data_IF_998018702550
#
_entry.id   IF_998018702550
#
_cell.length_a   1.000
_cell.length_b   1.000
_cell.length_c   1.000
_cell.angle_alpha   90.00
_cell.angle_beta   90.00
_cell.angle_gamma   90.00
#
_symmetry.space_group_name_H-M   'P 1'
#
loop_
_entity.id
_entity.type
_entity.pdbx_description
1 polymer ?
#
# COMPACT_ATOMS: atom_id res chain seq x y z
N UNK A 1 -37.05 -47.03 -7.64
CA UNK A 1 -35.46 -47.34 -6.78
C UNK A 1 -33.74 -47.19 -6.76
N UNK A 2 -33.12 -47.90 -8.01
CA UNK A 2 -32.33 -47.79 -8.37
C UNK A 2 -31.46 -46.45 -8.58
N UNK A 3 -32.67 -45.50 -10.13
CA UNK A 3 -32.61 -44.52 -10.83
C UNK A 3 -32.33 -43.31 -9.60
N UNK A 4 -33.20 -43.75 -8.66
CA UNK A 4 -33.52 -42.35 -7.82
C UNK A 4 -31.46 -42.25 -6.94
N UNK A 5 -31.55 -43.65 -6.57
CA UNK A 5 -30.58 -43.71 -5.58
C UNK A 5 -29.32 -43.19 -6.29
N UNK A 6 -29.20 -43.61 -7.70
CA UNK A 6 -27.91 -43.42 -8.63
C UNK A 6 -28.05 -41.70 -9.13
N UNK A 7 -29.14 -40.83 -9.25
CA UNK A 7 -29.21 -39.54 -8.76
C UNK A 7 -29.00 -38.91 -7.53
N UNK A 8 -29.32 -39.11 -6.63
CA UNK A 8 -28.53 -38.86 -5.44
C UNK A 8 -26.79 -38.77 -5.44
N UNK A 9 -26.37 -40.40 -5.54
CA UNK A 9 -25.21 -40.13 -5.98
C UNK A 9 -24.48 -38.95 -7.17
N UNK A 10 -25.09 -39.00 -8.07
CA UNK A 10 -24.41 -38.10 -9.10
C UNK A 10 -24.94 -36.89 -8.73
N UNK A 11 -25.89 -36.33 -7.81
CA UNK A 11 -26.44 -35.23 -7.65
C UNK A 11 -25.23 -34.36 -6.18
N UNK A 12 -25.09 -35.19 -5.31
CA UNK A 12 -23.57 -35.74 -4.45
C UNK A 12 -22.46 -35.21 -5.09
N UNK A 13 -21.98 -36.00 -5.95
CA UNK A 13 -21.04 -35.50 -6.55
C UNK A 13 -20.78 -34.06 -7.47
N UNK A 14 -21.59 -33.95 -8.07
CA UNK A 14 -21.72 -33.06 -8.76
C UNK A 14 -21.70 -32.30 -7.84
N UNK A 15 -22.30 -31.56 -6.85
CA UNK A 15 -22.43 -30.50 -5.63
C UNK A 15 -20.78 -30.41 -5.17
N UNK A 16 -19.96 -32.00 -4.76
CA UNK A 16 -18.82 -31.76 -4.09
C UNK A 16 -17.70 -31.28 -5.30
N UNK A 17 -17.78 -31.25 -6.64
CA UNK A 17 -17.28 -31.02 -7.78
C UNK A 17 -17.49 -29.75 -7.95
N UNK A 18 -18.89 -29.24 -7.92
CA UNK A 18 -18.99 -27.62 -8.11
C UNK A 18 -17.88 -26.57 -6.76
N UNK A 19 -18.32 -27.47 -5.52
CA UNK A 19 -17.45 -26.65 -4.68
C UNK A 19 -15.85 -26.28 -4.52
N UNK A 20 -15.46 -28.00 -4.92
CA UNK A 20 -13.82 -27.89 -5.61
C UNK A 20 -13.39 -27.10 -6.53
N UNK A 21 -14.53 -27.10 -7.70
CA UNK A 21 -14.08 -26.15 -8.98
C UNK A 21 -14.32 -24.86 -7.91
N UNK A 22 -15.34 -24.17 -7.50
CA UNK A 22 -15.45 -22.73 -6.73
C UNK A 22 -14.46 -21.96 -5.50
N UNK A 23 -13.47 -23.59 -5.21
CA UNK A 23 -11.92 -23.25 -4.31
C UNK A 23 -10.69 -23.02 -5.12
N UNK A 24 -11.33 -23.96 -6.88
CA UNK A 24 -9.82 -23.65 -7.30
C UNK A 24 -10.19 -22.35 -7.91
N UNK A 25 -10.98 -21.36 -8.66
CA UNK A 25 -11.36 -20.34 -8.69
C UNK A 25 -10.70 -19.29 -8.20
N UNK A 26 -10.94 -19.39 -6.71
CA UNK A 26 -10.86 -18.78 -5.64
C UNK A 26 -9.74 -18.35 -5.09
N UNK A 27 -8.60 -19.59 -5.88
CA UNK A 27 -7.00 -19.53 -5.61
C UNK A 27 -6.68 -19.22 -6.12
N UNK A 28 -6.88 -18.95 -7.51
CA UNK A 28 -6.30 -18.60 -8.98
C UNK A 28 -6.19 -17.22 -8.97
N UNK A 29 -7.34 -16.23 -8.53
CA UNK A 29 -7.47 -15.00 -8.04
C UNK A 29 -6.71 -14.78 -7.38
N UNK A 30 -6.71 -15.07 -6.06
CA UNK A 30 -5.86 -14.81 -5.14
C UNK A 30 -4.09 -14.74 -5.11
N UNK A 31 -3.62 -15.56 -5.74
CA UNK A 31 -2.22 -16.03 -6.92
C UNK A 31 -1.85 -14.65 -7.64
N UNK A 32 -2.47 -14.11 -8.57
CA UNK A 32 -2.64 -13.12 -8.90
C UNK A 32 -2.32 -11.94 -8.68
N UNK A 33 -2.78 -11.87 -7.28
CA UNK A 33 -2.23 -10.35 -6.08
C UNK A 33 -0.83 -10.80 -6.03
N UNK A 34 0.31 -11.49 -6.85
CA UNK A 34 1.78 -11.09 -6.51
C UNK A 34 2.49 -10.72 -7.68
N UNK A 35 2.21 -9.69 -8.38
CA UNK A 35 3.20 -8.88 -9.11
C UNK A 35 4.44 -8.35 -8.35
N UNK A 36 5.40 -8.86 -8.16
CA UNK A 36 6.57 -8.27 -8.16
C UNK A 36 6.61 -6.80 -8.11
N UNK A 37 6.32 -5.89 -6.10
CA UNK A 37 7.64 -5.25 -6.04
C UNK A 37 8.87 -5.94 -5.97
N UNK A 38 9.46 -5.87 -7.01
CA UNK A 38 11.22 -5.54 -6.75
C UNK A 38 11.74 -4.78 -5.87
N UNK A 39 12.62 -5.51 -4.80
CA UNK A 39 13.41 -4.70 -3.70
C UNK A 39 14.26 -4.29 -4.85
N UNK A 40 14.20 -2.85 -5.08
CA UNK A 40 15.26 -2.39 -5.49
C UNK A 40 16.52 -2.86 -5.06
N UNK A 41 17.70 -3.48 -5.56
CA UNK A 41 18.37 -3.60 -6.01
C UNK A 41 19.71 -2.52 -6.15
N UNK A 42 20.36 -2.29 -5.60
CA UNK A 42 21.12 -0.85 -5.82
C UNK A 42 22.51 -2.09 -5.98
N UNK A 43 22.32 -2.17 -7.40
CA UNK A 43 24.10 -2.63 -7.83
C UNK A 43 24.86 -1.04 -8.18
N UNK A 44 25.77 -1.35 -7.62
CA UNK A 44 26.80 -0.43 -7.61
C UNK A 44 27.79 -1.01 -8.72
N UNK A 45 27.32 -0.27 -10.29
CA UNK A 45 27.50 -0.40 -11.51
C UNK A 45 28.30 1.12 -11.71
N UNK A 46 29.74 1.59 -11.54
CA UNK A 46 30.51 2.21 -12.20
C UNK A 46 30.43 3.40 -11.51
N UNK A 47 31.03 3.49 -10.08
CA UNK A 47 31.35 4.57 -9.77
C UNK A 47 32.69 4.75 -9.40
N UNK A 48 33.70 4.41 -10.65
CA UNK A 48 35.03 4.57 -10.78
C UNK A 48 35.06 5.54 -12.46
N UNK A 49 35.90 6.12 -11.81
CA UNK A 49 36.74 7.83 -12.78
C UNK A 49 35.96 8.77 -12.95
N UNK A 50 35.32 9.53 -11.87
CA UNK A 50 35.33 11.14 -11.20
C UNK A 50 36.24 11.31 -10.05
N UNK A 51 37.15 10.45 -10.06
CA UNK A 51 37.68 11.14 -8.62
C UNK A 51 39.30 11.32 -8.33
N UNK A 52 39.80 12.05 -10.07
CA UNK A 52 40.78 13.00 -10.27
C UNK A 52 40.49 14.68 -10.00
N UNK A 53 40.92 14.82 -8.10
CA UNK A 53 41.42 16.15 -8.28
C UNK A 53 40.25 17.05 -8.44
N UNK A 54 39.82 17.97 -7.30
CA UNK A 54 40.24 18.74 -6.43
C UNK A 54 39.42 18.59 -4.59
N UNK A 55 40.11 19.01 -3.72
CA UNK A 55 39.51 19.11 -2.83
C UNK A 55 39.00 20.49 -2.54
N UNK A 56 37.84 20.62 -1.95
CA UNK A 56 36.99 22.22 -1.54
C UNK A 56 36.12 21.56 -0.40
N UNK A 57 36.14 21.93 0.76
CA UNK A 57 35.41 22.07 2.05
C UNK A 57 33.96 21.70 1.95
N UNK A 58 33.51 20.35 3.05
CA UNK A 58 32.17 20.21 2.96
C UNK A 58 31.70 21.65 4.48
N UNK A 59 31.23 22.38 4.04
CA UNK A 59 30.57 23.66 5.10
C UNK A 59 29.65 24.34 4.36
N UNK A 60 28.47 23.93 4.74
CA UNK A 60 27.05 24.96 5.25
C UNK A 60 25.81 24.45 3.55
N UNK A 61 24.75 23.95 4.19
CA UNK A 61 23.49 24.53 4.01
C UNK A 61 23.67 25.83 2.96
N UNK A 62 22.77 25.42 1.80
CA UNK A 62 21.58 26.40 0.97
C UNK A 62 21.50 25.98 -0.34
N UNK A 63 19.89 25.77 -0.06
CA UNK A 63 19.01 25.98 -1.10
C UNK A 63 19.37 25.34 -2.45
N UNK A 64 18.58 24.30 -2.77
CA UNK A 64 18.47 23.91 -4.51
C UNK A 64 16.93 23.61 -4.93
N UNK A 65 16.03 24.63 -5.05
CA UNK A 65 14.99 23.90 -5.59
C UNK A 65 14.76 23.60 -7.37
N UNK A 66 14.39 22.31 -6.81
CA UNK A 66 13.96 21.38 -7.86
C UNK A 66 12.12 20.93 -7.92
N UNK A 67 11.65 21.88 -8.55
CA UNK A 67 10.46 21.17 -9.07
C UNK A 67 9.94 20.04 -9.88
N UNK A 68 9.77 18.94 -9.20
CA UNK A 68 8.75 18.38 -10.66
C UNK A 68 9.38 16.82 -10.79
N UNK A 69 9.50 15.24 -9.27
CA UNK A 69 8.43 14.59 -8.93
C UNK A 69 8.06 14.74 -7.73
N UNK A 70 6.88 14.86 -7.50
CA UNK A 70 6.18 14.47 -6.23
C UNK A 70 5.32 13.03 -6.60
N UNK A 71 6.00 12.37 -6.87
CA UNK A 71 5.29 10.78 -6.85
C UNK A 71 5.74 10.32 -5.17
N UNK A 72 4.97 11.16 -4.05
CA UNK A 72 5.12 10.74 -2.81
C UNK A 72 3.15 9.75 -2.97
N UNK A 73 3.65 8.52 -3.06
CA UNK A 73 2.42 7.84 -2.21
C UNK A 73 2.65 8.10 -1.03
N UNK A 74 2.80 9.20 -0.16
CA UNK A 74 2.53 8.83 1.28
C UNK A 74 0.95 8.46 1.30
N UNK A 75 0.83 8.00 1.73
CA UNK A 75 0.08 6.72 2.59
C UNK A 75 -0.56 7.68 4.01
N UNK A 76 -1.61 8.12 4.05
CA UNK A 76 -1.95 9.15 5.12
C UNK A 76 -2.91 8.34 6.33
N UNK A 77 -2.85 8.77 6.97
CA UNK A 77 -4.07 8.07 8.26
C UNK A 77 -5.08 8.81 8.47
N UNK A 78 -5.73 8.44 9.06
CA UNK A 78 -6.86 8.92 9.47
C UNK A 78 -7.59 8.21 11.06
N UNK A 79 -7.86 8.82 12.37
CA UNK A 79 -8.55 8.04 13.10
C UNK A 79 -10.29 7.83 13.06
N UNK A 80 -10.58 6.34 13.13
CA UNK A 80 -12.01 6.37 12.86
C UNK A 80 -13.27 6.85 14.03
N UNK A 81 -12.30 7.09 15.26
CA UNK A 81 -12.89 7.21 16.44
C UNK A 81 -12.84 8.59 17.15
N UNK A 82 -11.96 9.31 15.79
CA UNK A 82 -11.89 11.14 16.11
C UNK A 82 -12.99 11.36 15.73
N UNK A 83 -13.50 12.91 16.14
CA UNK A 83 -14.86 13.22 15.67
C UNK A 83 -14.63 14.53 14.62
N UNK A 84 -12.64 14.53 14.71
CA UNK A 84 -12.64 15.59 13.95
C UNK A 84 -12.10 14.63 12.35
N UNK A 85 -12.79 15.06 11.24
CA UNK A 85 -12.40 14.51 10.06
C UNK A 85 -10.95 14.85 9.77
N UNK A 86 -9.87 14.47 10.47
CA UNK A 86 -8.84 14.88 9.58
C UNK A 86 -7.80 13.61 9.81
N UNK A 87 -7.07 13.99 8.57
CA UNK A 87 -6.22 13.19 7.99
C UNK A 87 -4.60 13.37 8.74
N UNK A 88 -3.55 12.56 8.48
CA UNK A 88 -2.10 12.72 9.49
C UNK A 88 -0.92 12.31 8.21
N UNK A 89 -0.31 12.73 8.34
CA UNK A 89 0.56 11.98 7.20
C UNK A 89 1.44 10.86 8.57
N UNK A 90 2.29 9.63 8.13
CA UNK A 90 2.59 9.20 8.41
C UNK A 90 3.84 9.08 9.78
N UNK A 91 4.22 10.36 9.41
CA UNK A 91 5.70 11.13 10.17
C UNK A 91 5.14 11.78 11.12
N UNK A 92 4.16 12.19 11.52
CA UNK A 92 3.22 13.13 11.75
C UNK A 92 3.04 12.54 13.24
N UNK A 93 3.42 13.54 14.71
CA UNK A 93 2.70 13.36 16.13
C UNK A 93 1.17 12.45 16.04
N UNK A 94 0.43 13.50 15.37
CA UNK A 94 -0.79 12.63 15.50
C UNK A 94 -1.03 11.20 14.73
N UNK A 95 -0.21 11.30 13.92
CA UNK A 95 -0.42 9.56 13.13
C UNK A 95 0.30 8.68 14.21
N UNK A 96 1.16 8.94 15.43
CA UNK A 96 1.58 7.68 16.41
C UNK A 96 0.71 7.75 17.72
N UNK A 97 0.20 8.81 17.80
CA UNK A 97 -0.81 8.48 18.85
C UNK A 97 -2.03 8.15 18.80
N UNK A 98 -2.59 7.45 16.83
CA UNK A 98 -3.59 6.98 17.35
C UNK A 98 -3.32 5.19 17.04
N UNK A 99 -4.13 4.87 18.16
CA UNK A 99 -4.57 3.22 17.95
C UNK A 99 -4.20 2.82 17.08
N UNK A 100 -3.44 1.12 16.25
CA UNK A 100 -3.40 0.66 15.31
C UNK A 100 -5.25 0.33 15.09
N UNK A 101 -5.83 0.18 15.94
CA UNK A 101 -6.87 -0.65 16.05
C UNK A 101 -8.20 0.34 15.13
N UNK A 102 -7.82 1.50 15.28
CA UNK A 102 -8.67 3.00 15.05
C UNK A 102 -7.86 3.95 14.02
N UNK A 103 -7.26 3.24 12.98
CA UNK A 103 -5.97 3.60 12.34
C UNK A 103 -6.85 3.03 11.12
N UNK A 104 -7.07 4.20 10.00
CA UNK A 104 -7.60 4.24 8.41
C UNK A 104 -6.80 4.49 7.75
N UNK A 105 -6.04 3.77 6.48
CA UNK A 105 -5.42 4.26 5.55
C UNK A 105 -5.95 4.56 4.44
N UNK A 106 -4.89 5.67 3.70
CA UNK A 106 -5.65 5.92 1.97
C UNK A 106 -4.36 5.84 1.52
N UNK A 107 -4.18 5.74 -0.03
CA UNK A 107 -3.02 5.56 -0.58
C UNK A 107 -2.82 7.11 -0.73
N UNK A 108 -3.33 8.43 -0.52
CA UNK A 108 -3.03 9.47 -1.18
C UNK A 108 -3.87 10.52 -0.45
N UNK A 109 -3.48 11.46 -0.05
CA UNK A 109 -3.92 12.46 0.46
C UNK A 109 -5.17 13.42 -0.38
N UNK A 110 -5.32 13.12 -1.47
CA UNK A 110 -6.20 13.24 -2.05
C UNK A 110 -7.56 12.41 -2.42
N UNK A 111 -7.53 11.03 -1.89
CA UNK A 111 -8.28 10.15 -1.51
C UNK A 111 -8.61 10.36 -0.28
N UNK A 112 -8.07 10.81 0.41
CA UNK A 112 -8.82 11.46 2.04
C UNK A 112 -9.06 12.88 1.79
N UNK A 113 -9.21 13.95 0.60
CA UNK A 113 -9.61 14.93 0.67
C UNK A 113 -10.97 14.64 0.33
N UNK A 114 -10.88 13.71 -0.94
CA UNK A 114 -12.35 13.24 -1.56
C UNK A 114 -13.48 12.69 -0.92
N UNK A 115 -12.99 12.14 0.08
CA UNK A 115 -13.58 11.63 1.55
C UNK A 115 -14.62 12.78 2.31
N UNK A 116 -14.20 13.70 2.34
CA UNK A 116 -14.34 14.96 3.49
C UNK A 116 -12.68 15.13 3.99
N UNK A 117 -11.67 14.41 4.39
CA UNK A 117 -11.24 15.09 5.58
C UNK A 117 -10.02 16.17 5.44
N UNK A 118 -9.94 17.01 5.96
CA UNK A 118 -8.61 17.84 5.98
C UNK A 118 -7.50 17.69 6.66
N UNK A 119 -6.64 18.30 6.22
CA UNK A 119 -5.02 17.89 6.56
C UNK A 119 -4.77 18.09 8.25
N UNK A 120 -4.49 17.50 8.89
CA UNK A 120 -4.59 18.46 10.06
C UNK A 120 -3.46 19.09 10.98
N UNK A 121 -3.96 20.29 11.39
CA UNK A 121 -2.88 21.57 11.92
C UNK A 121 -1.78 21.70 12.54
N UNK A 122 -1.67 20.44 12.90
CA UNK A 122 -0.63 20.02 13.89
C UNK A 122 0.45 18.99 12.39
N UNK A 123 -0.10 18.63 11.42
CA UNK A 123 0.88 18.00 10.06
C UNK A 123 1.18 18.91 9.19
N UNK A 124 2.49 18.78 8.89
CA UNK A 124 3.09 19.55 7.55
C UNK A 124 2.82 18.50 6.50
N UNK A 125 2.87 19.48 5.25
CA UNK A 125 2.97 18.01 4.14
C UNK A 125 4.79 18.07 3.44
#
# INVERSE_FOLDING_TARGET
MLTEFLNLIKKNLFLIFLIVLISLLSFQLGRISKNASQPIRIEKAAIQEIFSGQNLDIKTSGDSKNRGVENFDFRVVMSKKSTSRKYHFLWCTGAKQIKEENKIYFNSAEEAISTGYTLAANCSK
#
